data_IF_769939873923
#
_entry.id   IF_769939873923
#
_cell.length_a   1.000
_cell.length_b   1.000
_cell.length_c   1.000
_cell.angle_alpha   90.00
_cell.angle_beta   90.00
_cell.angle_gamma   90.00
#
_symmetry.space_group_name_H-M   'P 1'
#
loop_
_entity.id
_entity.type
_entity.pdbx_description
1 polymer ?
#
# COMPACT_ATOMS: atom_id res chain seq x y z
N UNK A 1 -13.14 10.60 1.50
CA UNK A 1 -12.38 9.44 2.57
C UNK A 1 -11.93 8.43 2.58
N UNK A 2 -11.74 7.52 2.00
CA UNK A 2 -10.67 6.41 1.85
C UNK A 2 -9.35 6.64 1.30
N UNK A 3 -9.35 7.17 0.06
CA UNK A 3 -8.25 7.92 -0.43
C UNK A 3 -7.23 8.94 0.16
N UNK A 4 -8.35 9.27 1.31
CA UNK A 4 -7.36 10.59 1.92
C UNK A 4 -6.82 9.66 3.45
N UNK A 5 -7.44 8.57 3.70
CA UNK A 5 -6.29 7.74 4.57
C UNK A 5 -5.53 7.08 4.01
N UNK A 6 -5.24 6.79 2.97
CA UNK A 6 -4.76 6.31 2.11
C UNK A 6 -3.60 6.87 1.98
N UNK A 7 -3.37 8.21 1.35
CA UNK A 7 -3.13 9.13 1.19
C UNK A 7 -2.18 9.82 2.06
N UNK A 8 -2.65 9.77 3.11
CA UNK A 8 -1.76 9.93 4.63
C UNK A 8 -0.97 8.76 5.09
N UNK A 9 -1.65 7.70 5.04
CA UNK A 9 -0.85 6.35 5.37
C UNK A 9 0.76 6.55 4.36
N UNK A 10 0.55 6.78 3.13
CA UNK A 10 1.62 6.89 2.09
C UNK A 10 2.57 8.02 2.57
N UNK A 11 2.52 8.77 2.89
CA UNK A 11 2.94 9.96 3.22
C UNK A 11 4.00 10.29 4.78
N UNK A 12 2.88 9.28 5.95
CA UNK A 12 3.41 9.07 6.93
C UNK A 12 4.35 7.43 6.42
N UNK A 13 3.94 7.17 5.98
CA UNK A 13 5.70 5.93 5.53
C UNK A 13 6.33 6.38 4.54
N UNK A 14 6.40 7.79 4.36
CA UNK A 14 7.49 8.11 3.61
C UNK A 14 7.84 7.91 2.08
N UNK A 15 6.63 7.59 1.63
CA UNK A 15 6.82 7.43 -0.22
C UNK A 15 7.20 8.52 -0.87
N UNK A 16 8.20 8.44 -2.12
CA UNK A 16 8.82 9.54 -2.77
C UNK A 16 8.01 10.13 -3.74
N UNK A 17 7.00 9.48 -4.08
CA UNK A 17 5.76 9.60 -5.27
C UNK A 17 4.14 9.35 -4.28
N UNK A 18 3.16 9.98 -4.99
CA UNK A 18 2.18 9.49 -5.01
C UNK A 18 1.32 9.73 -5.99
N UNK A 19 0.58 8.68 -5.98
CA UNK A 19 -0.97 8.85 -6.85
C UNK A 19 -2.40 8.41 -5.81
N UNK A 20 -3.20 9.51 -5.93
CA UNK A 20 -4.76 9.55 -5.40
C UNK A 20 -5.37 9.03 -6.61
N UNK A 21 -6.48 8.17 -6.24
CA UNK A 21 -7.04 8.01 -7.27
C UNK A 21 -8.87 8.79 -7.09
N UNK A 22 -9.25 8.83 -8.03
CA UNK A 22 -10.16 9.66 -8.93
C UNK A 22 -11.33 9.38 -7.22
N UNK A 23 -12.77 10.08 -7.46
CA UNK A 23 -14.09 9.32 -6.59
C UNK A 23 -14.67 8.18 -7.35
N UNK A 24 -14.43 8.64 -8.61
CA UNK A 24 -15.63 7.74 -9.94
C UNK A 24 -14.10 6.69 -10.29
N UNK A 25 -12.95 5.99 -10.10
CA UNK A 25 -11.80 5.48 -10.25
C UNK A 25 -12.79 3.83 -10.71
N UNK A 26 -13.78 3.45 -10.04
CA UNK A 26 -14.37 2.20 -9.60
C UNK A 26 -15.35 2.18 -11.08
N UNK A 27 -15.91 3.33 -12.26
CA UNK A 27 -16.59 3.65 -12.75
C UNK A 27 -16.40 3.96 -14.20
N UNK A 28 -15.09 4.87 -14.44
CA UNK A 28 -14.61 4.88 -15.93
C UNK A 28 -13.15 5.57 -15.29
N UNK A 29 -12.79 6.25 -16.14
CA UNK A 29 -11.44 7.00 -16.13
C UNK A 29 -11.96 8.35 -15.51
N UNK A 30 -10.47 9.03 -14.50
CA UNK A 30 -11.18 10.41 -13.64
C UNK A 30 -11.75 11.38 -14.72
N UNK A 31 -12.92 12.07 -14.28
CA UNK A 31 -13.03 12.93 -14.77
C UNK A 31 -11.86 14.17 -13.78
N UNK A 32 -12.26 16.07 -14.62
CA UNK A 32 -11.28 16.58 -14.20
C UNK A 32 -11.60 17.09 -12.88
N UNK A 33 -13.11 17.03 -12.52
CA UNK A 33 -13.36 17.51 -10.72
C UNK A 33 -12.86 16.12 -10.47
N UNK A 34 -13.18 15.27 -10.60
CA UNK A 34 -12.36 13.68 -9.57
C UNK A 34 -11.20 14.37 -9.33
N UNK A 35 -9.93 14.40 -10.43
CA UNK A 35 -8.80 14.21 -10.72
C UNK A 35 -8.37 16.04 -9.53
N UNK A 36 -8.59 16.79 -9.63
CA UNK A 36 -8.72 17.93 -9.01
C UNK A 36 -8.33 17.67 -7.89
N UNK A 37 -9.88 16.72 -7.06
CA UNK A 37 -10.59 16.55 -5.57
C UNK A 37 -9.18 15.53 -5.37
N UNK A 38 -9.00 14.50 -6.11
CA UNK A 38 -7.35 13.84 -6.02
C UNK A 38 -6.57 14.39 -5.32
N UNK A 39 -5.90 15.56 -6.54
CA UNK A 39 -4.54 16.27 -6.11
C UNK A 39 -4.44 17.35 -5.13
N UNK A 40 -6.19 18.06 -4.31
CA UNK A 40 -6.55 18.53 -3.61
C UNK A 40 -6.02 17.90 -2.27
N UNK A 41 -6.75 16.57 -2.52
CA UNK A 41 -6.26 15.89 -0.89
C UNK A 41 -4.48 15.70 -0.69
N UNK A 42 -3.97 15.92 -1.58
CA UNK A 42 -2.17 15.46 -1.27
C UNK A 42 -2.13 16.67 -1.22
N UNK A 43 -2.31 17.81 -1.78
CA UNK A 43 -1.93 19.40 -1.07
C UNK A 43 -2.41 19.33 0.38
N UNK A 44 -3.51 19.37 0.71
CA UNK A 44 -4.06 19.47 1.90
C UNK A 44 -3.06 18.71 2.81
N UNK A 45 -3.31 17.03 2.81
CA UNK A 45 -2.31 16.69 3.49
C UNK A 45 -0.43 17.46 3.01
N UNK A 46 0.30 18.05 2.36
CA UNK A 46 1.65 18.55 2.46
C UNK A 46 1.37 20.03 2.82
N UNK A 47 0.67 21.04 2.69
CA UNK A 47 0.76 22.09 3.58
C UNK A 47 -0.13 22.22 4.78
N UNK A 48 -0.98 21.63 5.09
CA UNK A 48 -2.61 22.13 5.98
C UNK A 48 -2.40 20.98 7.36
N UNK A 49 -1.87 19.40 6.98
CA UNK A 49 -1.72 19.08 8.17
C UNK A 49 -0.47 19.09 9.46
N UNK A 50 0.65 19.83 8.65
CA UNK A 50 1.98 19.64 9.31
C UNK A 50 2.88 18.20 9.62
N UNK A 51 2.13 17.21 9.04
CA UNK A 51 2.47 15.78 9.07
C UNK A 51 4.31 15.57 8.38
N UNK A 52 3.99 16.62 7.32
CA UNK A 52 5.21 16.51 6.42
C UNK A 52 6.51 17.02 7.54
N UNK A 53 6.35 17.88 8.25
CA UNK A 53 7.11 18.97 9.06
C UNK A 53 8.26 18.13 9.90
N UNK A 54 8.02 16.65 10.22
CA UNK A 54 8.48 15.76 11.05
C UNK A 54 9.23 14.56 10.56
N UNK A 55 10.23 14.35 10.22
CA UNK A 55 10.87 12.79 9.65
C UNK A 55 10.25 11.51 10.83
N UNK A 56 9.64 11.08 9.97
CA UNK A 56 9.27 10.18 10.45
C UNK A 56 8.13 9.58 12.10
N UNK A 57 7.15 10.48 12.02
CA UNK A 57 6.24 10.84 12.84
C UNK A 57 5.79 9.87 14.05
N UNK A 58 5.80 8.61 13.06
CA UNK A 58 5.35 7.43 13.88
C UNK A 58 6.54 7.14 14.59
N UNK A 59 7.64 6.65 14.27
CA UNK A 59 9.02 6.07 14.98
C UNK A 59 9.05 6.04 16.11
N UNK A 60 9.08 5.01 16.74
CA UNK A 60 8.83 5.00 18.35
C UNK A 60 7.37 4.34 18.64
N UNK A 61 6.51 4.36 17.97
CA UNK A 61 5.09 4.03 18.43
C UNK A 61 5.24 2.30 18.52
N UNK A 62 4.80 2.08 19.45
CA UNK A 62 4.74 0.49 20.29
C UNK A 62 3.94 -0.60 19.03
N UNK A 63 3.10 0.02 19.21
CA UNK A 63 2.04 -0.45 18.10
C UNK A 63 2.90 -0.66 16.19
N UNK A 64 3.30 0.55 15.74
CA UNK A 64 3.21 0.37 14.16
C UNK A 64 5.21 0.14 14.64
N UNK A 65 5.78 0.19 15.43
CA UNK A 65 6.94 -0.74 15.15
C UNK A 65 7.03 -2.72 15.48
N UNK A 66 5.93 -2.91 16.32
CA UNK A 66 5.40 -4.14 16.08
C UNK A 66 5.07 -4.35 14.98
N UNK A 67 4.32 -4.10 14.17
CA UNK A 67 3.85 -4.09 12.65
C UNK A 67 4.63 -4.10 11.69
N UNK A 68 5.69 -3.32 12.16
CA UNK A 68 6.80 -3.16 11.08
C UNK A 68 7.95 -4.22 11.29
N UNK A 69 8.02 -4.94 12.70
CA UNK A 69 8.88 -6.00 12.58
C UNK A 69 8.19 -7.37 12.38
N UNK A 70 7.14 -7.09 12.50
CA UNK A 70 5.90 -8.93 12.09
C UNK A 70 5.70 -8.85 10.41
N UNK A 71 5.77 -7.64 9.78
CA UNK A 71 5.93 -7.80 7.78
C UNK A 71 7.42 -7.97 7.60
N UNK A 72 7.47 -7.38 8.18
CA UNK A 72 9.55 -7.62 8.05
C UNK A 72 10.04 -9.46 7.99
N UNK A 73 9.54 -10.21 9.45
CA UNK A 73 9.86 -11.27 9.04
C UNK A 73 8.79 -11.78 8.43
N UNK A 74 7.52 -12.14 8.13
CA UNK A 74 6.58 -12.57 7.30
C UNK A 74 7.15 -12.47 5.73
N UNK A 75 7.87 -10.83 5.53
CA UNK A 75 8.18 -10.95 4.04
C UNK A 75 9.38 -12.23 4.10
N UNK A 76 10.63 -11.58 4.74
CA UNK A 76 11.70 -12.45 4.80
C UNK A 76 11.41 -14.25 4.79
N UNK A 77 10.00 -14.52 5.08
CA UNK A 77 9.82 -16.09 5.29
C UNK A 77 9.31 -15.94 3.77
N UNK A 78 8.78 -15.27 3.25
CA UNK A 78 8.07 -15.40 1.74
C UNK A 78 9.51 -15.38 0.85
N UNK A 79 10.04 -14.44 0.89
CA UNK A 79 11.67 -14.77 0.37
C UNK A 79 12.01 -15.89 0.65
N UNK A 80 12.62 -16.89 1.25
CA UNK A 80 13.16 -17.65 1.45
C UNK A 80 12.17 -18.95 0.79
N UNK A 81 11.03 -18.88 0.79
CA UNK A 81 9.69 -20.06 0.00
C UNK A 81 10.14 -19.68 -1.59
N UNK A 82 10.28 -18.09 -2.09
CA UNK A 82 10.70 -18.56 -3.25
C UNK A 82 12.00 -18.72 -3.82
N UNK A 83 13.06 -18.78 -3.14
CA UNK A 83 14.48 -19.27 -3.59
C UNK A 83 14.29 -20.93 -3.06
N UNK A 84 13.89 -21.67 -2.17
CA UNK A 84 13.46 -23.01 -2.36
C UNK A 84 12.76 -23.22 -3.30
N UNK A 85 12.07 -22.33 -4.17
CA UNK A 85 11.04 -22.98 -5.46
C UNK A 85 12.73 -22.74 -6.71
N UNK A 86 13.40 -22.18 -6.37
CA UNK A 86 14.89 -21.84 -7.16
C UNK A 86 14.76 -20.17 -8.01
N UNK A 87 14.23 -19.73 -6.78
CA UNK A 87 13.67 -18.15 -6.88
C UNK A 87 13.03 -17.86 -8.24
N UNK A 88 12.78 -16.10 -8.20
CA UNK A 88 11.92 -15.58 -8.70
C UNK A 88 11.06 -16.13 -9.86
N UNK A 89 12.07 -16.52 -11.22
CA UNK A 89 11.86 -16.99 -12.65
C UNK A 89 10.94 -18.56 -12.23
N UNK A 90 12.15 -19.47 -11.64
CA UNK A 90 11.15 -20.59 -11.50
C UNK A 90 9.45 -20.87 -10.78
N UNK A 91 9.44 -19.44 -10.08
CA UNK A 91 8.13 -19.49 -9.40
C UNK A 91 7.09 -19.08 -9.90
N UNK A 92 7.31 -17.89 -10.98
CA UNK A 92 6.43 -17.77 -12.15
C UNK A 92 6.46 -18.94 -12.62
N UNK A 93 7.04 -19.37 -13.74
CA UNK A 93 6.95 -20.70 -14.00
C UNK A 93 5.52 -21.30 -14.02
N UNK A 94 5.92 -21.82 -12.65
CA UNK A 94 5.16 -22.74 -11.84
C UNK A 94 3.79 -22.12 -11.54
N UNK A 95 3.95 -21.12 -11.71
CA UNK A 95 2.37 -20.52 -11.47
C UNK A 95 2.12 -19.95 -9.71
N UNK A 96 3.14 -20.02 -9.17
CA UNK A 96 3.50 -20.00 -7.32
C UNK A 96 2.45 -18.77 -6.65
N UNK A 97 3.08 -17.46 -7.44
CA UNK A 97 2.88 -16.05 -7.14
C UNK A 97 1.22 -15.77 -7.63
N UNK A 98 1.15 -16.53 -8.87
CA UNK A 98 -0.13 -16.06 -9.39
C UNK A 98 -1.34 -16.95 -8.40
N UNK A 99 -1.29 -18.06 -7.93
CA UNK A 99 -1.85 -18.72 -7.05
C UNK A 99 -2.04 -17.83 -5.31
N UNK A 100 -0.40 -17.42 -5.19
CA UNK A 100 -0.92 -17.12 -4.11
C UNK A 100 -1.59 -15.66 -4.18
N UNK A 101 -1.61 -14.33 -4.93
CA UNK A 101 -2.68 -13.38 -5.42
C UNK A 101 -3.67 -13.85 -5.73
N UNK A 102 -4.02 -15.15 -6.34
CA UNK A 102 -5.68 -15.75 -6.48
C UNK A 102 -6.27 -16.36 -5.61
N UNK A 103 -5.37 -17.16 -4.19
CA UNK A 103 -6.32 -17.27 -2.87
C UNK A 103 -6.25 -16.46 -2.34
N UNK A 104 -5.63 -15.46 -1.69
CA UNK A 104 -5.48 -13.89 -0.84
C UNK A 104 -7.16 -13.18 -1.89
N UNK A 105 -6.99 -13.26 -2.79
CA UNK A 105 -8.26 -12.91 -3.63
C UNK A 105 -9.29 -13.17 -3.17
N UNK A 106 -9.46 -14.23 -3.24
CA UNK A 106 -10.54 -15.24 -2.73
C UNK A 106 -11.08 -15.40 -1.34
N UNK A 107 -10.31 -15.57 -0.60
CA UNK A 107 -10.74 -15.29 0.77
C UNK A 107 -10.94 -14.09 1.12
N UNK A 108 -10.48 -12.75 0.74
CA UNK A 108 -11.08 -11.72 1.03
C UNK A 108 -12.29 -11.00 0.66
N UNK A 109 -13.13 -11.74 -0.61
CA UNK A 109 -14.31 -12.07 -1.43
C UNK A 109 -15.19 -12.42 -0.86
N UNK A 110 -14.81 -13.50 0.16
CA UNK A 110 -15.79 -14.84 1.08
C UNK A 110 -16.03 -14.09 2.02
N UNK A 111 -15.38 -12.62 2.65
CA UNK A 111 -15.52 -11.56 3.52
C UNK A 111 -14.96 -12.20 4.74
N UNK A 112 -13.87 -13.27 4.91
CA UNK A 112 -12.88 -14.09 5.33
C UNK A 112 -12.01 -13.00 6.07
#
# INVERSE_FOLDING_TARGET
>A
MRVSFQAMAAVLGGCQSLHTNGKDEAWALPSEEAALQALRTQQIIAHETGVPDTVDPLGGSYFVETMTNDLERASYDYFRRIDDIGGVIPALETGFLQREIADASYIYQLGK
#
